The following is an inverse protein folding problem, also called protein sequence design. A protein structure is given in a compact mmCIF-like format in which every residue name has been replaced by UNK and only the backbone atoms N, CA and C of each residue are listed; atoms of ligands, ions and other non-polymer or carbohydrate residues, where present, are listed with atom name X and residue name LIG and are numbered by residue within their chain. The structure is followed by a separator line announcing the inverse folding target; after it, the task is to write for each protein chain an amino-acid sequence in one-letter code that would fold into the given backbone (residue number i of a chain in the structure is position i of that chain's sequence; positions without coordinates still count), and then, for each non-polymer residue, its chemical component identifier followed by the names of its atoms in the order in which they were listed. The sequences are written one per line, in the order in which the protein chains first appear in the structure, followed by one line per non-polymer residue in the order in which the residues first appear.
data_IF_053391582406
#
_entry.id   IF_053391582406
#
_cell.length_a   1.000
_cell.length_b   1.000
_cell.length_c   1.000
_cell.angle_alpha   90.00
_cell.angle_beta   90.00
_cell.angle_gamma   90.00
#
_symmetry.space_group_name_H-M   'P 1'
#
loop_
_entity.id
_entity.type
_entity.pdbx_description
1 polymer ?
#
# COMPACT_ATOMS: atom_id res chain seq x y z
N UNK A 1 19.89 54.25 -16.79
CA UNK A 1 21.07 53.48 -16.15
C UNK A 1 22.23 53.45 -16.86
N UNK A 2 23.48 53.82 -16.79
CA UNK A 2 24.44 53.12 -18.01
C UNK A 2 25.53 52.27 -17.25
N UNK A 3 25.17 50.94 -17.59
CA UNK A 3 25.87 49.60 -17.20
C UNK A 3 27.08 49.77 -17.52
N UNK A 4 28.76 50.00 -16.66
CA UNK A 4 29.41 49.99 -17.36
C UNK A 4 29.93 48.81 -18.31
N UNK A 5 30.66 48.65 -18.93
CA UNK A 5 31.10 47.63 -20.10
C UNK A 5 31.77 46.56 -18.98
N UNK A 6 32.40 47.22 -18.05
CA UNK A 6 32.98 46.16 -16.89
C UNK A 6 32.19 45.16 -16.82
N UNK A 7 30.66 45.82 -15.73
CA UNK A 7 29.90 45.27 -14.99
C UNK A 7 29.13 44.17 -16.08
N UNK A 8 29.39 44.31 -17.56
CA UNK A 8 28.25 43.31 -17.80
C UNK A 8 29.17 42.30 -18.23
N UNK A 9 30.31 42.38 -18.67
CA UNK A 9 31.58 41.66 -18.47
C UNK A 9 31.87 40.59 -17.75
N UNK A 10 31.62 40.74 -16.24
CA UNK A 10 31.38 40.02 -14.93
C UNK A 10 30.16 39.41 -14.78
N UNK A 11 29.12 40.03 -15.00
CA UNK A 11 27.97 39.37 -15.08
C UNK A 11 27.63 38.30 -15.62
N UNK A 12 28.23 37.96 -17.17
CA UNK A 12 28.36 37.32 -17.86
C UNK A 12 29.11 35.99 -17.67
N UNK A 13 30.38 36.10 -17.27
CA UNK A 13 31.55 35.29 -16.57
C UNK A 13 30.79 34.63 -14.95
N UNK A 14 30.32 35.21 -14.08
CA UNK A 14 29.34 35.04 -12.91
C UNK A 14 28.14 33.72 -13.42
N UNK A 15 27.53 34.38 -14.43
CA UNK A 15 26.29 33.33 -15.15
C UNK A 15 26.91 32.40 -15.99
N UNK A 16 27.52 32.59 -16.98
CA UNK A 16 28.47 30.88 -17.58
C UNK A 16 29.07 30.55 -16.34
N UNK A 17 29.66 30.84 -15.62
CA UNK A 17 30.30 30.00 -14.52
C UNK A 17 28.75 29.41 -13.57
N UNK A 18 28.11 29.95 -13.73
CA UNK A 18 26.60 29.06 -12.40
C UNK A 18 25.96 28.40 -13.54
N UNK A 19 25.78 28.59 -15.00
CA UNK A 19 25.41 27.70 -15.77
C UNK A 19 26.31 26.69 -16.50
N UNK A 20 27.70 26.21 -15.96
CA UNK A 20 28.37 25.55 -16.59
C UNK A 20 28.41 24.65 -15.32
N UNK A 21 28.31 24.96 -14.35
CA UNK A 21 28.41 24.36 -12.45
C UNK A 21 27.07 23.78 -12.20
N UNK A 22 26.09 24.07 -13.14
CA UNK A 22 24.55 23.13 -13.01
C UNK A 22 24.37 22.74 -13.80
N UNK A 23 25.33 22.05 -14.63
CA UNK A 23 24.99 21.16 -15.31
C UNK A 23 25.85 19.45 -15.22
N UNK A 24 26.82 19.17 -14.26
CA UNK A 24 26.50 18.15 -13.33
C UNK A 24 25.78 18.31 -12.07
N UNK A 25 24.92 19.21 -11.53
CA UNK A 25 24.35 18.91 -10.68
C UNK A 25 22.61 18.26 -11.50
N UNK A 26 22.36 18.68 -12.64
CA UNK A 26 21.12 18.19 -13.15
C UNK A 26 22.09 16.38 -13.52
N UNK A 27 22.94 16.28 -14.18
CA UNK A 27 22.99 14.90 -14.50
C UNK A 27 23.50 14.39 -12.94
N UNK A 28 23.84 14.57 -12.00
CA UNK A 28 23.99 13.79 -11.04
C UNK A 28 22.43 13.29 -10.43
N UNK A 29 21.60 14.53 -10.17
CA UNK A 29 20.24 14.31 -10.10
C UNK A 29 19.47 13.09 -10.45
N UNK A 30 19.42 12.86 -11.58
CA UNK A 30 18.93 11.78 -12.59
C UNK A 30 19.36 10.50 -12.23
N UNK A 31 20.21 10.32 -11.51
CA UNK A 31 20.86 8.98 -10.86
C UNK A 31 19.30 8.77 -9.62
N UNK A 32 19.05 10.16 -9.27
CA UNK A 32 18.23 9.63 -7.84
C UNK A 32 16.51 10.03 -8.18
N UNK A 33 16.39 9.71 -9.74
CA UNK A 33 14.66 9.62 -9.54
C UNK A 33 14.33 8.47 -9.96
N UNK A 34 14.84 7.34 -10.13
CA UNK A 34 13.89 5.91 -9.67
C UNK A 34 13.33 5.36 -8.55
N UNK A 35 11.74 5.44 -8.30
CA UNK A 35 11.18 4.98 -7.41
C UNK A 35 10.56 3.47 -7.50
N UNK A 36 10.82 2.66 -6.81
CA UNK A 36 10.53 1.51 -6.94
C UNK A 36 8.57 0.68 -5.76
N UNK A 37 8.91 2.15 -4.23
CA UNK A 37 8.27 2.22 -3.76
C UNK A 37 6.89 2.99 -3.78
N UNK A 38 5.90 3.65 -3.17
CA UNK A 38 4.96 4.49 -3.32
C UNK A 38 5.73 5.52 -2.08
N UNK A 39 5.65 5.02 -1.05
CA UNK A 39 6.35 5.84 -0.38
C UNK A 39 7.48 7.00 -0.64
N UNK A 40 8.95 5.87 -1.60
CA UNK A 40 10.28 6.37 -1.64
C UNK A 40 9.56 7.69 -2.81
N UNK A 41 8.48 7.41 -3.69
CA UNK A 41 7.82 8.15 -4.94
C UNK A 41 7.49 9.36 -4.43
N UNK A 42 6.62 8.74 -3.09
CA UNK A 42 5.92 10.28 -2.15
C UNK A 42 6.81 11.35 -1.73
N UNK A 43 7.63 11.15 -0.93
CA UNK A 43 8.29 11.07 0.00
C UNK A 43 9.79 12.17 -0.99
N UNK A 44 10.02 11.52 -2.11
CA UNK A 44 11.18 11.48 -2.51
C UNK A 44 12.26 11.16 -1.64
N UNK A 45 12.67 10.24 -1.26
CA UNK A 45 13.46 9.05 -0.94
C UNK A 45 14.21 8.71 -1.29
N UNK A 46 15.34 8.30 -1.70
CA UNK A 46 15.86 7.61 -2.17
C UNK A 46 15.61 5.33 -1.93
N UNK A 47 15.80 4.82 -3.34
CA UNK A 47 15.67 3.57 -3.03
C UNK A 47 16.75 2.79 -2.02
N UNK A 48 18.11 3.20 -2.75
CA UNK A 48 19.24 3.24 -1.78
C UNK A 48 19.27 3.12 -0.24
N UNK A 49 18.95 4.06 0.18
CA UNK A 49 18.25 4.06 0.90
C UNK A 49 17.29 3.03 1.95
N UNK A 50 16.20 2.93 1.52
CA UNK A 50 14.84 2.70 1.75
C UNK A 50 14.55 1.14 1.20
N UNK A 51 14.79 0.68 -0.18
CA UNK A 51 14.55 -0.71 -0.39
C UNK A 51 15.10 -1.73 0.08
N UNK A 52 14.76 -3.04 -0.33
CA UNK A 52 14.59 -3.85 0.37
C UNK A 52 16.53 -4.58 0.19
N UNK A 53 16.72 -5.21 1.19
CA UNK A 53 18.19 -6.05 1.55
C UNK A 53 17.82 -7.46 1.91
N UNK A 54 16.61 -7.69 1.93
CA UNK A 54 16.07 -9.53 2.10
C UNK A 54 15.16 -9.80 1.05
N UNK A 55 15.91 -10.84 0.35
CA UNK A 55 14.72 -11.81 -0.77
C UNK A 55 13.21 -11.68 -0.12
N UNK A 56 12.35 -11.22 -1.14
CA UNK A 56 10.93 -12.20 -1.11
C UNK A 56 10.51 -13.08 -2.01
N UNK A 57 9.67 -14.45 -0.44
CA UNK A 57 9.56 -15.36 -2.12
C UNK A 57 9.06 -15.11 -3.29
N UNK A 58 8.96 -15.43 -4.43
CA UNK A 58 8.42 -15.40 -5.27
C UNK A 58 7.16 -16.05 -5.57
N UNK A 59 6.50 -15.70 -6.05
CA UNK A 59 4.73 -15.98 -6.46
C UNK A 59 4.83 -16.09 -7.85
N UNK A 60 4.70 -17.73 -7.94
CA UNK A 60 4.70 -18.13 -10.31
C UNK A 60 3.31 -17.19 -10.21
N UNK A 61 3.72 -16.71 -11.58
CA UNK A 61 3.28 -15.44 -12.42
C UNK A 61 1.35 -16.49 -12.28
N UNK A 62 1.37 -18.03 -12.98
CA UNK A 62 0.03 -18.61 -13.16
C UNK A 62 -0.61 -18.67 -11.78
N UNK A 63 -0.50 -18.01 -10.64
CA UNK A 63 -0.92 -18.41 -9.37
C UNK A 63 -1.28 -16.88 -9.21
N UNK A 64 -0.99 -16.22 -9.62
CA UNK A 64 -1.83 -14.72 -9.89
C UNK A 64 -2.71 -14.21 -10.79
N UNK A 65 -3.76 -14.96 -10.78
CA UNK A 65 -4.92 -14.68 -11.36
C UNK A 65 -6.01 -14.97 -11.09
N UNK A 66 -6.53 -13.81 -11.74
CA UNK A 66 -8.58 -13.76 -11.60
C UNK A 66 -9.28 -14.10 -12.07
N UNK A 67 -10.34 -15.23 -11.98
CA UNK A 67 -10.93 -15.98 -12.64
C UNK A 67 -12.04 -14.76 -13.00
N UNK A 68 -12.80 -15.38 -14.44
CA UNK A 68 -14.52 -14.66 -14.32
C UNK A 68 -15.12 -15.25 -13.26
N UNK A 69 -16.26 -14.43 -12.80
CA UNK A 69 -16.95 -13.74 -11.85
C UNK A 69 -17.95 -15.14 -11.80
N UNK A 70 -18.37 -15.51 -12.94
CA UNK A 70 -19.36 -16.88 -13.36
C UNK A 70 -18.59 -18.07 -12.97
N UNK A 71 -17.64 -18.20 -13.17
CA UNK A 71 -16.48 -19.29 -12.60
C UNK A 71 -16.00 -19.67 -11.19
N UNK A 72 -16.15 -18.29 -10.42
CA UNK A 72 -15.66 -17.59 -9.41
C UNK A 72 -16.13 -19.11 -8.08
N UNK A 73 -15.13 -19.55 -7.29
CA UNK A 73 -16.07 -20.15 -6.23
C UNK A 73 -15.52 -19.37 -4.86
N UNK A 74 -14.88 -18.27 -4.95
CA UNK A 74 -14.75 -17.06 -3.79
C UNK A 74 -14.57 -15.84 -4.79
N UNK A 75 -15.45 -14.82 -4.56
CA UNK A 75 -15.31 -13.60 -4.87
C UNK A 75 -14.44 -12.89 -3.48
N UNK A 76 -13.61 -11.69 -4.00
CA UNK A 76 -12.96 -10.76 -3.49
C UNK A 76 -13.23 -9.38 -3.91
N UNK A 77 -13.65 -8.52 -2.80
CA UNK A 77 -14.06 -7.05 -2.99
C UNK A 77 -12.64 -6.34 -2.38
N UNK A 78 -12.12 -6.03 -2.90
CA UNK A 78 -10.50 -5.17 -2.05
C UNK A 78 -9.86 -4.12 -2.83
N UNK A 79 -9.31 -3.23 -1.69
CA UNK A 79 -8.62 -1.97 -2.74
C UNK A 79 -7.20 -2.76 -2.84
N UNK A 80 -6.39 -1.69 -3.23
CA UNK A 80 -4.92 -1.94 -3.59
C UNK A 80 -4.15 -3.35 -3.16
N UNK A 81 -4.54 -3.83 -2.08
CA UNK A 81 -3.93 -4.74 -1.49
C UNK A 81 -4.19 -6.19 -1.67
N UNK A 82 -5.57 -6.18 -2.73
CA UNK A 82 -6.12 -7.40 -3.49
C UNK A 82 -5.44 -7.38 -4.71
N UNK A 83 -4.90 -6.00 -5.43
CA UNK A 83 -4.79 -5.99 -6.55
C UNK A 83 -3.99 -6.76 -7.04
N UNK A 84 -2.78 -6.88 -6.65
CA UNK A 84 -1.51 -7.85 -6.48
C UNK A 84 -1.61 -8.74 -7.11
N UNK A 85 -3.34 -9.22 -6.17
CA UNK A 85 -3.65 -10.95 -6.41
C UNK A 85 -2.71 -11.80 -5.59
N UNK A 86 -1.65 -11.27 -4.51
CA UNK A 86 -0.69 -11.95 -3.95
C UNK A 86 -1.40 -12.79 -2.77
N UNK A 87 -2.00 -12.65 -2.06
CA UNK A 87 -2.87 -13.60 -1.17
C UNK A 87 -3.70 -14.47 -1.62
N UNK A 88 -4.19 -13.72 -2.78
CA UNK A 88 -5.50 -14.41 -3.17
C UNK A 88 -4.31 -15.98 -4.03
N UNK A 89 -3.58 -16.10 -4.27
CA UNK A 89 -2.25 -16.89 -4.70
C UNK A 89 -2.18 -18.17 -4.01
N UNK A 90 -2.63 -18.17 -2.41
CA UNK A 90 -2.46 -18.95 -1.92
C UNK A 90 -4.06 -19.94 -1.83
N UNK A 91 -5.26 -19.64 -2.66
CA UNK A 91 -6.26 -20.63 -2.78
C UNK A 91 -6.15 -20.72 -4.40
N UNK A 92 -5.60 -19.86 -5.47
CA UNK A 92 -5.40 -20.62 -6.70
C UNK A 92 -4.76 -21.42 -6.82
N UNK A 93 -3.62 -21.71 -5.69
CA UNK A 93 -2.57 -22.54 -5.28
C UNK A 93 -2.89 -24.52 -5.22
N UNK A 94 -4.28 -24.32 -4.48
CA UNK A 94 -5.27 -25.09 -4.17
C UNK A 94 -6.52 -25.22 -5.51
N UNK A 95 -6.22 -24.69 -6.38
CA UNK A 95 -7.27 -24.74 -7.57
C UNK A 95 -8.29 -24.10 -7.20
N UNK A 96 -8.65 -23.71 -6.11
CA UNK A 96 -9.86 -22.50 -5.91
C UNK A 96 -9.84 -20.86 -6.60
N UNK A 97 -10.59 -20.78 -7.20
CA UNK A 97 -11.21 -20.10 -8.73
C UNK A 97 -11.78 -18.58 -7.55
N UNK A 98 -10.64 -17.72 -7.58
CA UNK A 98 -10.66 -16.63 -6.87
C UNK A 98 -11.32 -15.39 -7.88
N UNK A 99 -12.02 -14.51 -8.00
CA UNK A 99 -12.22 -12.74 -9.24
C UNK A 99 -12.13 -12.31 -7.65
N UNK A 100 -11.14 -10.83 -8.24
CA UNK A 100 -11.04 -10.11 -7.20
C UNK A 100 -11.34 -8.70 -8.03
N UNK A 101 -12.59 -7.97 -7.33
CA UNK A 101 -13.41 -6.90 -7.88
C UNK A 101 -12.45 -5.75 -6.96
N UNK A 102 -12.13 -4.58 -7.47
CA UNK A 102 -11.63 -3.38 -7.06
C UNK A 102 -12.99 -2.53 -6.56
N UNK A 103 -12.61 -2.05 -5.05
CA UNK A 103 -13.71 -1.31 -4.63
C UNK A 103 -14.61 0.33 -5.52
N UNK A 104 -13.38 0.62 -6.74
CA UNK A 104 -13.99 1.53 -7.46
C UNK A 104 -15.00 0.66 -8.67
N UNK A 105 -15.13 -0.64 -8.45
CA UNK A 105 -15.56 -0.83 -9.82
C UNK A 105 -17.37 -1.29 -9.25
N UNK A 106 -17.28 -1.18 -8.00
CA UNK A 106 -18.82 -1.55 -7.16
C UNK A 106 -19.76 -0.49 -6.67
N UNK A 107 -18.99 0.80 -6.38
CA UNK A 107 -19.20 2.02 -5.79
C UNK A 107 -19.40 1.64 -4.01
N UNK A 108 -20.29 0.58 -3.97
CA UNK A 108 -20.46 0.43 -2.46
C UNK A 108 -21.51 -0.99 -2.84
N UNK A 109 -21.28 -1.66 -1.18
CA UNK A 109 -21.99 -2.98 -1.35
C UNK A 109 -23.77 -2.53 -0.59
N UNK A 110 -24.51 -1.95 -1.81
CA UNK A 110 -25.62 -1.90 -1.18
C UNK A 110 -26.92 -2.78 -1.24
N UNK A 111 -28.17 -2.62 -0.58
CA UNK A 111 -28.92 -4.04 -0.50
C UNK A 111 -29.30 -4.24 -1.52
N UNK A 112 -29.38 -4.02 -3.18
CA UNK A 112 -29.61 -4.30 -4.13
C UNK A 112 -28.24 -5.88 -4.64
N UNK A 113 -27.07 -5.83 -3.76
CA UNK A 113 -25.59 -5.82 -4.49
C UNK A 113 -26.05 -7.52 -4.42
N UNK A 114 -26.47 -8.57 -3.68
CA UNK A 114 -26.83 -9.85 -3.92
C UNK A 114 -27.47 -9.88 -5.46
N UNK A 115 -28.35 -9.16 -6.18
CA UNK A 115 -29.40 -9.35 -7.18
C UNK A 115 -27.82 -8.92 -8.50
N UNK A 116 -27.39 -8.23 -8.06
CA UNK A 116 -26.14 -7.60 -9.17
C UNK A 116 -25.05 -8.78 -8.94
N UNK A 117 -24.53 -9.67 -7.88
CA UNK A 117 -24.11 -11.07 -7.89
C UNK A 117 -24.92 -11.92 -8.87
N UNK A 118 -25.85 -12.62 -8.47
CA UNK A 118 -26.86 -13.29 -9.76
C UNK A 118 -26.90 -12.66 -10.88
N UNK A 119 -26.98 -11.92 -11.03
CA UNK A 119 -27.04 -10.73 -12.82
C UNK A 119 -25.82 -11.53 -13.61
N UNK A 120 -25.16 -11.04 -12.98
CA UNK A 120 -23.25 -11.08 -13.39
C UNK A 120 -23.05 -12.78 -13.17
N UNK A 121 -23.77 -13.74 -12.68
CA UNK A 121 -23.66 -14.85 -12.98
C UNK A 121 -22.54 -15.75 -11.90
N UNK A 122 -22.58 -15.14 -10.54
CA UNK A 122 -21.44 -15.54 -9.43
C UNK A 122 -22.60 -16.76 -9.14
N UNK A 123 -21.51 -17.75 -9.19
CA UNK A 123 -22.09 -19.19 -8.46
C UNK A 123 -21.63 -19.55 -6.71
N UNK A 124 -20.63 -18.83 -7.00
CA UNK A 124 -19.56 -19.27 -5.67
C UNK A 124 -20.77 -18.84 -3.95
N UNK A 125 -20.27 -19.49 -3.18
CA UNK A 125 -20.49 -19.17 -1.68
C UNK A 125 -20.02 -18.64 -0.55
N UNK A 126 -18.95 -18.49 -1.20
CA UNK A 126 -17.92 -17.46 -0.33
C UNK A 126 -17.48 -15.54 -0.60
N UNK A 127 -17.50 -14.77 -0.05
CA UNK A 127 -17.24 -13.47 -0.33
C UNK A 127 -16.60 -12.97 1.13
N UNK A 128 -15.31 -12.34 0.12
CA UNK A 128 -14.10 -12.06 1.09
C UNK A 128 -14.41 -10.39 0.63
N UNK A 129 -14.27 -9.30 2.08
CA UNK A 129 -14.63 -8.20 1.79
C UNK A 129 -13.12 -7.55 2.33
N UNK A 130 -12.47 -7.11 1.81
CA UNK A 130 -10.82 -6.76 1.99
C UNK A 130 -10.63 -4.85 1.76
N UNK A 131 -10.38 -4.70 3.03
CA UNK A 131 -10.21 -2.94 3.20
C UNK A 131 -8.57 -2.87 4.04
N UNK A 132 -7.81 -2.06 3.83
CA UNK A 132 -7.27 -1.29 4.81
C UNK A 132 -7.82 -0.29 5.82
N UNK A 133 -7.47 -0.31 7.22
CA UNK A 133 -7.73 0.68 7.95
C UNK A 133 -8.07 1.67 7.68
N UNK A 134 -7.92 2.79 7.01
CA UNK A 134 -7.77 3.68 6.97
C UNK A 134 -8.87 4.23 6.43
N UNK A 135 -9.41 3.22 4.94
CA UNK A 135 -10.57 3.40 4.18
C UNK A 135 -11.54 2.34 4.73
N UNK A 136 -11.51 1.75 5.64
CA UNK A 136 -12.54 1.07 6.21
C UNK A 136 -14.24 1.59 6.56
N UNK A 137 -13.66 2.74 7.39
CA UNK A 137 -14.99 3.05 7.88
C UNK A 137 -15.75 3.88 6.70
N UNK A 138 -14.99 4.38 6.20
CA UNK A 138 -16.14 5.04 4.83
C UNK A 138 -16.56 4.23 4.19
N UNK A 139 -15.90 3.30 3.54
CA UNK A 139 -16.16 1.97 2.69
C UNK A 139 -17.45 1.45 3.75
N UNK A 140 -17.88 1.24 4.62
CA UNK A 140 -18.45 0.76 5.29
C UNK A 140 -19.81 1.44 5.44
N UNK A 141 -19.91 3.00 5.89
CA UNK A 141 -20.91 3.99 5.83
C UNK A 141 -21.41 3.88 4.79
N UNK A 142 -20.40 4.26 3.54
CA UNK A 142 -21.33 4.27 2.54
C UNK A 142 -21.92 3.20 2.02
N UNK A 143 -21.49 1.92 2.27
CA UNK A 143 -22.83 0.57 1.58
C UNK A 143 -24.12 0.49 3.33
N UNK A 144 -23.52 1.30 4.05
CA UNK A 144 -24.83 1.17 5.40
C UNK A 144 -25.86 1.76 5.05
N UNK A 145 -25.57 2.70 4.09
CA UNK A 145 -26.61 3.83 3.83
C UNK A 145 -26.78 4.02 2.08
N UNK A 146 -26.68 2.87 1.07
CA UNK A 146 -26.93 2.81 -0.04
C UNK A 146 -28.07 1.52 -0.39
N UNK A 147 -28.84 2.10 -0.90
CA UNK A 147 -29.81 0.98 -1.65
C UNK A 147 -29.63 0.55 -2.90
N UNK A 148 -29.42 1.79 -3.91
CA UNK A 148 -29.31 1.21 -5.10
C UNK A 148 -27.31 1.02 -5.46
N UNK A 149 -26.58 -0.23 -5.95
CA UNK A 149 -25.65 0.30 -6.35
C UNK A 149 -25.31 -0.58 -7.94
N UNK A 150 -24.39 -0.29 -8.66
CA UNK A 150 -23.95 -1.29 -10.00
C UNK A 150 -22.86 -1.78 -9.75
N UNK A 151 -22.40 -2.88 -10.37
CA UNK A 151 -21.43 -4.19 -10.13
C UNK A 151 -21.09 -4.14 -11.72
N UNK A 152 -19.99 -3.46 -12.29
CA UNK A 152 -19.45 -3.54 -13.42
C UNK A 152 -17.58 -4.70 -13.43
N UNK A 153 -18.21 -5.90 -13.29
CA UNK A 153 -17.11 -6.42 -13.14
C UNK A 153 -16.03 -6.54 -14.09
N UNK A 154 -15.01 -5.90 -14.04
CA UNK A 154 -14.00 -5.13 -14.86
C UNK A 154 -12.95 -6.46 -14.61
N UNK A 155 -12.65 -7.49 -15.28
CA UNK A 155 -11.77 -8.25 -14.68
C UNK A 155 -10.34 -7.49 -14.54
N UNK A 156 -9.91 -7.98 -13.56
CA UNK A 156 -8.44 -7.35 -13.44
C UNK A 156 -7.51 -7.91 -14.61
N UNK A 157 -7.01 -6.87 -15.45
CA UNK A 157 -6.15 -7.65 -16.19
C UNK A 157 -4.83 -7.17 -15.55
N UNK A 158 -4.25 -8.28 -15.10
CA UNK A 158 -2.82 -8.40 -14.66
C UNK A 158 -1.88 -7.17 -15.35
N UNK A 159 -1.35 -6.40 -14.62
CA UNK A 159 0.06 -5.64 -14.74
C UNK A 159 0.83 -7.11 -14.60
N UNK A 160 1.35 -6.76 -16.17
CA UNK A 160 1.89 -8.28 -16.54
C UNK A 160 3.75 -8.80 -16.02
N UNK A 161 3.75 -7.98 -14.52
CA UNK A 161 5.27 -8.48 -14.20
C UNK A 161 4.46 -8.14 -12.35
N UNK A 162 4.64 -9.14 -11.59
CA UNK A 162 4.76 -9.22 -10.07
C UNK A 162 6.26 -9.31 -9.78
N UNK A 163 7.14 -8.53 -10.37
CA UNK A 163 8.52 -8.50 -10.14
C UNK A 163 8.93 -8.44 -8.72
N UNK A 164 9.49 -9.27 -8.53
CA UNK A 164 10.58 -9.29 -7.57
C UNK A 164 11.15 -8.30 -7.08
N UNK A 165 11.16 -7.81 -5.76
CA UNK A 165 11.68 -6.14 -5.17
C UNK A 165 12.81 -6.06 -5.82
N UNK A 166 13.43 -5.10 -6.32
CA UNK A 166 14.85 -5.33 -6.66
C UNK A 166 15.74 -4.73 -5.19
N UNK A 167 16.67 -6.11 -5.15
CA UNK A 167 17.31 -6.03 -3.90
C UNK A 167 18.52 -4.99 -3.89
N UNK A 168 19.00 -4.27 -2.91
CA UNK A 168 19.76 -2.75 -3.37
C UNK A 168 19.60 -2.49 -4.74
N UNK A 169 18.65 -1.70 -5.10
CA UNK A 169 19.06 -1.13 -6.03
C UNK A 169 20.18 0.05 -6.06
N UNK A 170 20.75 -0.29 -7.26
CA UNK A 170 21.74 0.79 -7.85
C UNK A 170 21.55 1.80 -7.81
N UNK A 171 22.15 3.01 -7.81
CA UNK A 171 22.00 4.16 -8.42
C UNK A 171 21.61 4.16 -9.65
N UNK A 172 20.82 4.26 -10.82
CA UNK A 172 20.77 3.84 -12.21
C UNK A 172 20.41 5.23 -12.82
N UNK A 173 20.80 5.65 -14.19
CA UNK A 173 20.67 6.95 -14.75
C UNK A 173 19.63 6.80 -15.53
N UNK A 174 18.52 7.82 -15.35
CA UNK A 174 17.26 7.87 -15.93
C UNK A 174 17.08 8.96 -16.63
N UNK A 175 17.49 8.68 -17.69
CA UNK A 175 17.20 10.03 -18.87
C UNK A 175 15.51 10.60 -19.15
N UNK A 176 15.05 9.60 -18.59
CA UNK A 176 13.09 10.26 -18.31
C UNK A 176 12.71 10.54 -17.18
N UNK A 177 14.13 10.52 -16.16
CA UNK A 177 14.12 11.37 -14.71
C UNK A 177 13.53 12.99 -14.71
N UNK A 178 13.20 13.43 -13.99
CA UNK A 178 12.68 15.04 -13.52
C UNK A 178 13.65 15.76 -12.27
N UNK A 179 14.73 16.39 -13.07
CA UNK A 179 16.28 16.83 -12.16
C UNK A 179 15.74 17.22 -11.16
N UNK A 180 14.51 17.87 -11.12
CA UNK A 180 13.74 18.79 -9.79
C UNK A 180 13.57 17.14 -8.62
N UNK A 181 13.38 16.24 -9.07
CA UNK A 181 12.87 15.59 -8.43
C UNK A 181 13.96 14.95 -7.41
N UNK A 182 14.93 14.42 -8.30
CA UNK A 182 16.29 13.85 -8.12
C UNK A 182 17.09 14.74 -7.30
N UNK A 183 16.76 16.23 -7.55
CA UNK A 183 17.45 17.19 -6.61
C UNK A 183 17.14 17.53 -5.43
N UNK A 184 15.63 17.15 -5.09
CA UNK A 184 15.39 17.41 -4.18
C UNK A 184 15.20 15.63 -3.17
N UNK A 185 15.48 14.58 -4.28
CA UNK A 185 15.93 13.30 -3.17
C UNK A 185 17.08 13.62 -2.68
N UNK A 186 18.19 14.01 -3.25
CA UNK A 186 19.37 14.15 -2.95
C UNK A 186 19.12 14.96 -1.23
N UNK A 187 18.68 16.17 -1.79
CA UNK A 187 18.39 17.12 -0.32
C UNK A 187 17.50 16.20 0.88
N UNK A 188 16.55 15.80 0.78
CA UNK A 188 15.80 14.67 1.96
C UNK A 188 16.69 13.88 2.09
N UNK A 189 17.74 13.18 1.86
CA UNK A 189 18.64 12.45 1.93
C UNK A 189 19.50 12.77 3.05
N UNK A 190 20.45 13.97 2.64
CA UNK A 190 21.31 15.11 3.28
C UNK A 190 21.13 15.39 4.31
N UNK A 191 19.29 15.67 4.39
CA UNK A 191 18.66 16.42 5.61
C UNK A 191 18.52 15.28 6.67
N UNK A 192 17.96 14.02 6.22
CA UNK A 192 17.51 13.10 6.95
C UNK A 192 19.03 12.53 7.89
N UNK A 193 19.96 12.02 7.54
CA UNK A 193 21.69 11.86 7.91
C UNK A 193 22.15 13.23 8.47
N UNK A 194 21.99 14.07 8.24
CA UNK A 194 22.14 15.68 9.15
C UNK A 194 21.22 16.01 10.30
N UNK A 195 20.34 15.12 10.72
CA UNK A 195 19.34 15.79 11.74
C UNK A 195 19.06 14.79 12.64
N UNK A 196 19.03 15.14 13.99
CA UNK A 196 18.83 14.24 14.95
C UNK A 196 17.26 14.30 15.07
N UNK A 197 16.32 15.26 14.33
CA UNK A 197 15.51 14.83 14.15
C UNK A 197 14.58 13.64 13.70
N UNK A 198 13.21 13.26 14.72
CA UNK A 198 12.47 12.24 14.26
C UNK A 198 11.20 11.81 13.64
N UNK A 199 11.36 13.02 13.09
CA UNK A 199 10.35 13.52 11.79
C UNK A 199 10.60 14.11 10.99
N UNK A 200 9.77 13.77 9.78
CA UNK A 200 9.82 14.84 8.62
C UNK A 200 8.58 14.49 7.85
N UNK A 201 7.87 15.72 7.08
CA UNK A 201 6.71 15.24 6.25
C UNK A 201 7.25 15.88 4.84
N UNK A 202 7.01 15.29 4.17
CA UNK A 202 7.47 15.79 2.80
C UNK A 202 6.23 15.60 1.94
N UNK A 203 5.55 16.26 0.71
CA UNK A 203 4.21 16.37 0.48
C UNK A 203 4.69 16.25 -1.70
N UNK A 204 4.23 15.50 -2.12
CA UNK A 204 4.12 15.13 -3.51
C UNK A 204 2.37 15.20 -3.91
N UNK A 205 2.22 16.16 -4.64
CA UNK A 205 0.93 16.84 -5.20
C UNK A 205 -0.27 17.23 -3.88
N UNK A 206 -0.96 16.06 -4.12
CA UNK A 206 -2.23 15.77 -2.71
C UNK A 206 -1.81 15.28 -1.84
N UNK A 207 -0.51 13.85 -2.05
CA UNK A 207 -0.11 12.84 -1.02
C UNK A 207 1.10 13.37 -0.21
N UNK A 208 1.11 12.90 1.20
CA UNK A 208 2.11 13.37 1.49
C UNK A 208 2.57 11.53 2.70
N UNK A 209 3.63 11.77 2.60
CA UNK A 209 4.59 10.75 3.64
C UNK A 209 5.16 11.22 4.42
N UNK A 210 5.23 10.51 5.89
CA UNK A 210 5.95 11.08 6.81
C UNK A 210 7.31 10.09 6.80
N UNK A 211 8.10 10.13 7.52
CA UNK A 211 9.16 9.59 8.02
C UNK A 211 9.50 9.50 9.55
N UNK A 212 9.43 8.60 9.95
CA UNK A 212 9.88 8.68 11.79
C UNK A 212 10.80 7.68 12.00
N UNK A 213 12.04 8.15 13.16
CA UNK A 213 12.73 7.38 13.82
C UNK A 213 11.79 6.07 14.52
N UNK A 214 11.82 4.53 14.10
CA UNK A 214 11.17 3.64 14.80
C UNK A 214 12.64 2.92 15.87
N UNK A 215 11.76 2.70 17.26
CA UNK A 215 12.19 2.37 18.17
C UNK A 215 12.42 0.47 17.93
N UNK A 216 13.83 -0.01 17.82
CA UNK A 216 13.86 -1.14 17.16
C UNK A 216 13.95 -1.54 15.70
N UNK A 217 13.84 -0.40 14.58
CA UNK A 217 13.08 -0.56 13.87
C UNK A 217 13.68 -1.30 12.78
N UNK A 218 15.24 -1.55 13.20
CA UNK A 218 16.39 -2.47 12.44
C UNK A 218 15.97 -3.82 13.14
N UNK A 219 14.78 -4.00 13.68
CA UNK A 219 14.45 -5.82 14.01
C UNK A 219 13.56 -6.27 13.27
N UNK A 220 12.82 -4.81 12.24
CA UNK A 220 11.47 -4.56 11.96
C UNK A 220 11.76 -4.84 10.21
N UNK A 221 12.50 -3.71 10.02
CA UNK A 221 13.34 -3.42 8.75
C UNK A 221 14.47 -3.86 7.85
N UNK A 222 14.38 -4.07 6.80
CA UNK A 222 15.28 -4.36 6.29
C UNK A 222 16.49 -3.41 5.65
N UNK A 223 15.79 -2.38 5.17
CA UNK A 223 16.57 -1.35 4.84
C UNK A 223 17.84 -0.60 5.04
N UNK A 224 18.69 0.12 4.54
CA UNK A 224 19.71 0.71 5.18
C UNK A 224 19.66 1.36 6.18
N UNK A 225 18.82 2.53 6.59
CA UNK A 225 18.11 3.58 7.43
C UNK A 225 17.09 2.89 7.67
N UNK A 226 17.50 1.14 8.70
CA UNK A 226 16.36 0.42 9.09
C UNK A 226 15.98 1.53 10.45
N UNK A 227 16.59 1.87 10.65
CA UNK A 227 16.22 3.05 12.08
C UNK A 227 14.72 3.78 11.74
N UNK A 228 14.44 3.88 10.31
CA UNK A 228 13.65 5.28 9.61
C UNK A 228 12.52 4.25 9.47
N UNK A 229 11.28 4.24 9.58
CA UNK A 229 9.91 3.73 8.91
C UNK A 229 9.56 4.95 8.45
N UNK A 230 9.02 4.46 6.88
CA UNK A 230 8.18 5.45 5.77
C UNK A 230 6.97 5.21 6.35
N UNK A 231 5.82 6.51 6.39
CA UNK A 231 4.54 5.74 6.35
C UNK A 231 3.81 7.11 5.82
N UNK A 232 2.36 6.65 4.84
CA UNK A 232 1.68 7.29 4.29
C UNK A 232 0.61 8.22 5.18
N UNK A 233 0.31 9.54 4.96
CA UNK A 233 0.48 10.48 5.53
C UNK A 233 -1.17 10.24 6.44
N UNK A 234 -2.35 9.52 5.28
CA UNK A 234 -3.59 9.38 5.64
C UNK A 234 -3.37 8.23 6.12
N UNK A 235 -2.73 7.51 6.94
CA UNK A 235 -2.51 6.78 7.96
C UNK A 235 -2.35 7.39 9.57
N UNK A 236 -2.50 9.16 9.41
CA UNK A 236 -2.46 9.68 11.00
C UNK A 236 -3.70 10.53 11.10
N UNK A 237 -4.19 10.24 9.80
CA UNK A 237 -5.92 10.87 9.92
C UNK A 237 -6.35 10.23 11.15
N UNK A 238 -7.29 10.38 11.88
CA UNK A 238 -7.53 9.90 13.62
C UNK A 238 -8.12 8.47 13.18
N UNK A 239 -7.66 7.46 13.47
CA UNK A 239 -8.09 6.68 13.43
C UNK A 239 -10.06 5.90 13.27
N UNK A 240 -10.40 5.61 12.40
CA UNK A 240 -11.65 5.97 12.04
C UNK A 240 -12.30 4.59 12.53
N UNK A 241 -11.31 3.56 12.87
CA UNK A 241 -12.25 2.18 13.12
C UNK A 241 -12.42 2.29 14.96
N UNK A 242 -13.69 1.83 15.14
CA UNK A 242 -14.03 1.75 16.62
C UNK A 242 -14.64 0.29 16.64
N UNK A 243 -15.33 -0.33 18.19
CA UNK A 243 -16.08 -1.53 18.20
C UNK A 243 -17.44 -1.21 17.63
N UNK A 244 -17.84 -0.21 17.46
CA UNK A 244 -19.48 -0.17 16.59
C UNK A 244 -19.60 -0.05 15.44
N UNK A 245 -18.36 0.00 14.56
CA UNK A 245 -18.18 -0.65 13.57
C UNK A 245 -18.71 -1.87 12.83
N UNK A 246 -18.94 -2.81 14.35
CA UNK A 246 -18.93 -4.05 14.38
C UNK A 246 -20.64 -4.41 13.72
N UNK A 247 -21.48 -3.73 14.37
CA UNK A 247 -22.23 -3.79 14.12
C UNK A 247 -22.74 -3.46 12.56
N UNK A 248 -22.36 -2.52 11.92
CA UNK A 248 -22.57 -1.72 10.61
C UNK A 248 -22.57 -3.41 9.68
N UNK A 249 -21.38 -4.10 10.11
CA UNK A 249 -20.94 -5.42 9.13
C UNK A 249 -21.33 -6.30 9.40
N UNK A 250 -21.76 -6.40 10.60
CA UNK A 250 -23.52 -7.50 10.66
C UNK A 250 -24.33 -7.06 9.81
N UNK A 251 -24.98 -6.00 10.02
CA UNK A 251 -25.88 -5.06 8.83
C UNK A 251 -25.72 -5.88 7.47
N UNK A 252 -24.36 -5.53 6.73
CA UNK A 252 -24.16 -5.75 5.91
C UNK A 252 -23.96 -7.15 5.62
N UNK A 253 -23.23 -8.47 6.53
CA UNK A 253 -23.40 -9.68 6.26
C UNK A 253 -24.95 -10.32 6.61
N UNK A 254 -25.85 -9.79 6.74
CA UNK A 254 -27.26 -9.97 6.97
C UNK A 254 -27.53 -9.48 5.20
N UNK A 255 -27.60 -8.54 4.82
CA UNK A 255 -27.54 -8.46 3.30
C UNK A 255 -27.58 -9.70 2.64
N UNK A 256 -26.07 -10.17 3.19
CA UNK A 256 -25.37 -11.01 2.12
C UNK A 256 -25.39 -12.56 2.58
N UNK A 257 -26.95 -12.70 3.42
CA UNK A 257 -27.18 -14.07 3.86
C UNK A 257 -26.92 -15.89 2.95
N UNK A 258 -26.96 -15.55 1.77
CA UNK A 258 -27.02 -16.68 0.64
C UNK A 258 -25.49 -16.75 0.59
N UNK A 259 -24.49 -16.02 1.38
CA UNK A 259 -23.15 -16.11 1.37
C UNK A 259 -22.36 -16.05 2.51
N UNK A 260 -21.52 -16.81 2.66
CA UNK A 260 -20.74 -17.30 3.83
C UNK A 260 -19.04 -15.89 3.45
N UNK A 261 -20.17 -14.74 4.16
CA UNK A 261 -19.03 -13.76 3.86
C UNK A 261 -17.99 -13.24 5.40
N UNK A 262 -16.82 -13.24 5.04
CA UNK A 262 -15.55 -12.71 5.75
C UNK A 262 -15.19 -11.24 5.84
N UNK A 263 -14.69 -10.82 6.96
CA UNK A 263 -14.16 -9.41 6.28
C UNK A 263 -12.61 -9.40 6.47
N UNK A 264 -11.66 -8.95 5.85
CA UNK A 264 -9.94 -8.68 6.18
C UNK A 264 -9.41 -7.42 6.18
N UNK A 265 -9.54 -7.37 7.50
CA UNK A 265 -9.62 -5.43 7.64
C UNK A 265 -7.91 -5.46 8.18
N UNK A 266 -6.95 -5.16 7.03
CA UNK A 266 -5.85 -4.46 7.06
C UNK A 266 -5.22 -3.57 7.96
N UNK A 267 -4.84 -3.41 9.28
CA UNK A 267 -4.28 -2.85 9.66
C UNK A 267 -3.40 -1.78 9.22
N UNK A 268 -3.50 -0.34 9.35
CA UNK A 268 -2.29 0.47 8.55
C UNK A 268 -0.60 -0.08 8.92
N UNK A 269 0.06 0.55 8.21
CA UNK A 269 1.28 0.37 8.37
C UNK A 269 2.19 1.06 9.73
N UNK A 270 1.83 2.35 9.91
CA UNK A 270 1.68 3.11 11.06
C UNK A 270 1.49 2.67 12.87
N UNK A 271 -0.21 2.22 12.27
CA UNK A 271 -0.98 1.58 13.46
C UNK A 271 -0.35 -0.09 13.99
N UNK A 272 0.78 -0.42 13.02
CA UNK A 272 1.50 -1.20 13.60
C UNK A 272 3.35 -1.37 13.99
N UNK A 273 3.70 0.04 14.02
CA UNK A 273 4.97 0.31 13.88
C UNK A 273 5.38 1.12 14.73
N UNK A 274 4.37 1.92 14.39
CA UNK A 274 4.44 3.80 14.97
C UNK A 274 3.53 3.95 16.25
N UNK A 275 2.39 4.10 15.64
CA UNK A 275 0.82 4.24 16.38
C UNK A 275 0.32 3.63 16.67
N UNK A 276 0.18 2.83 17.80
CA UNK A 276 -0.81 1.89 18.23
C UNK A 276 -1.89 1.98 18.55
N UNK A 277 -3.31 1.57 17.89
CA UNK A 277 -4.40 1.66 17.96
C UNK A 277 -5.05 0.79 18.86
N UNK A 278 -6.61 1.21 19.28
CA UNK A 278 -7.29 -0.45 19.86
C UNK A 278 -7.58 -1.38 19.17
N UNK A 279 -7.07 -2.31 19.63
CA UNK A 279 -7.41 -3.57 19.52
C UNK A 279 -9.19 -4.06 19.34
N UNK A 280 -10.04 -3.43 20.14
CA UNK A 280 -11.27 -3.68 20.19
C UNK A 280 -11.93 -4.18 18.98
N UNK A 281 -12.07 -3.36 17.96
CA UNK A 281 -12.87 -3.78 16.66
C UNK A 281 -12.23 -4.90 16.19
N UNK A 282 -11.03 -5.64 15.92
CA UNK A 282 -10.21 -6.75 15.81
C UNK A 282 -10.82 -7.92 17.10
N UNK A 283 -10.73 -8.00 17.38
CA UNK A 283 -11.11 -8.80 18.56
C UNK A 283 -12.76 -8.94 18.85
N UNK A 284 -13.35 -7.97 18.62
CA UNK A 284 -15.03 -8.10 18.25
C UNK A 284 -15.19 -8.83 16.85
N UNK A 285 -14.60 -8.52 16.01
CA UNK A 285 -14.41 -8.97 14.46
C UNK A 285 -14.23 -10.57 14.56
N UNK A 286 -13.09 -11.16 15.07
CA UNK A 286 -12.87 -12.20 15.36
C UNK A 286 -13.94 -13.49 16.59
N UNK A 287 -13.92 -12.56 17.62
CA UNK A 287 -15.17 -13.03 18.24
C UNK A 287 -16.42 -13.37 17.89
N UNK A 288 -16.98 -12.63 16.99
CA UNK A 288 -18.39 -12.78 15.80
C UNK A 288 -18.36 -13.56 14.82
N UNK A 289 -17.20 -14.15 14.73
CA UNK A 289 -16.43 -14.86 13.10
C UNK A 289 -16.25 -14.27 12.32
N UNK A 290 -16.80 -12.98 12.15
CA UNK A 290 -16.86 -11.97 10.97
C UNK A 290 -15.65 -12.01 10.18
N UNK A 291 -14.46 -12.09 10.63
CA UNK A 291 -12.88 -11.97 10.00
C UNK A 291 -12.13 -12.31 10.44
N UNK A 292 -10.72 -12.50 10.83
CA UNK A 292 -9.34 -12.72 11.52
C UNK A 292 -9.05 -11.21 12.45
N UNK A 293 -8.14 -11.58 13.37
CA UNK A 293 -7.71 -10.65 14.30
C UNK A 293 -6.38 -10.08 13.85
N UNK A 294 -6.35 -9.53 12.28
CA UNK A 294 -5.07 -8.89 12.04
C UNK A 294 -4.00 -8.39 12.54
N UNK A 295 -4.41 -6.91 13.67
CA UNK A 295 -3.84 -6.51 14.16
C UNK A 295 -2.96 -7.04 15.50
N UNK A 296 -3.53 -8.18 16.46
CA UNK A 296 -2.83 -8.98 17.27
C UNK A 296 -1.75 -9.96 15.99
N UNK A 297 -1.99 -10.85 14.85
CA UNK A 297 -1.53 -11.35 14.46
C UNK A 297 0.01 -10.40 13.68
N UNK A 298 -0.40 -9.48 13.14
CA UNK A 298 0.96 -8.62 13.08
C UNK A 298 1.60 -7.69 14.00
N UNK A 299 1.27 -7.67 15.05
CA UNK A 299 1.80 -7.32 16.53
C UNK A 299 2.88 -8.35 16.81
N UNK A 300 2.47 -9.49 16.68
CA UNK A 300 3.13 -10.83 17.05
C UNK A 300 4.23 -11.34 16.03
N UNK A 301 3.71 -10.59 14.68
CA UNK A 301 4.46 -11.41 13.43
C UNK A 301 5.45 -10.32 12.59
N UNK A 302 5.32 -8.96 13.23
CA UNK A 302 6.44 -8.04 12.88
C UNK A 302 7.92 -8.18 13.41
N UNK A 303 8.06 -9.03 14.50
CA UNK A 303 9.49 -9.73 14.90
C UNK A 303 9.76 -10.42 14.07
N UNK A 304 8.80 -11.52 14.12
CA UNK A 304 9.34 -12.85 13.04
C UNK A 304 9.63 -12.65 11.44
N UNK A 305 8.90 -11.93 10.92
CA UNK A 305 8.50 -11.50 9.64
C UNK A 305 9.48 -10.44 9.43
N UNK A 306 10.48 -10.19 9.29
CA UNK A 306 11.38 -8.55 9.03
C UNK A 306 10.69 -8.18 7.21
N UNK A 307 10.54 -6.86 7.38
CA UNK A 307 9.80 -6.62 6.35
C UNK A 307 8.29 -7.44 5.76
N UNK A 308 7.53 -7.02 7.07
CA UNK A 308 6.45 -7.61 6.92
C UNK A 308 5.35 -6.67 5.99
N UNK A 309 5.28 -5.17 6.26
CA UNK A 309 5.28 -4.09 5.61
C UNK A 309 6.49 -3.87 4.40
N UNK A 310 6.34 -3.58 3.26
CA UNK A 310 7.38 -3.26 2.54
C UNK A 310 7.99 -1.45 2.91
N UNK A 311 9.55 -1.67 3.47
CA UNK A 311 9.74 -0.65 3.88
C UNK A 311 9.61 0.40 2.78
N UNK A 312 9.65 0.41 1.81
CA UNK A 312 9.74 1.62 1.25
C UNK A 312 8.22 1.96 0.21
N UNK A 313 6.86 0.81 0.56
CA UNK A 313 5.84 1.05 0.29
C UNK A 313 4.82 0.74 1.65
N UNK A 314 4.13 1.49 1.12
CA UNK A 314 2.44 1.42 2.39
C UNK A 314 2.32 0.14 2.30
N UNK A 315 2.07 -1.38 1.12
CA UNK A 315 1.55 -1.96 0.97
C UNK A 315 2.33 -3.15 1.88
N UNK A 316 1.82 -4.67 2.24
CA UNK A 316 2.09 -5.46 2.39
C UNK A 316 3.61 -5.64 1.64
N UNK A 317 5.07 -6.73 2.23
CA UNK A 317 5.86 -7.46 1.44
C UNK A 317 5.11 -8.82 0.92
N UNK A 318 5.48 -9.23 0.16
CA UNK A 318 5.00 -10.90 -0.66
C UNK A 318 4.94 -11.48 0.53
N UNK A 319 5.67 -11.94 1.49
CA UNK A 319 5.63 -12.22 2.72
C UNK A 319 3.94 -12.03 3.61
N UNK A 320 4.30 -10.89 3.75
CA UNK A 320 3.00 -10.40 4.39
C UNK A 320 1.52 -10.55 4.35
N UNK A 321 1.51 -10.40 2.43
CA UNK A 321 0.71 -10.93 1.65
C UNK A 321 0.76 -12.77 1.38
N UNK A 322 1.27 -13.60 1.94
CA UNK A 322 0.76 -14.80 1.81
C UNK A 322 0.47 -15.31 3.40
N UNK A 323 0.92 -14.43 4.40
CA UNK A 323 0.42 -14.65 5.43
C UNK A 323 -1.31 -14.76 5.76
N UNK A 324 -1.50 -13.39 5.48
CA UNK A 324 -2.74 -12.70 5.24
C UNK A 324 -3.96 -13.83 4.17
N UNK A 325 -3.28 -14.18 3.75
CA UNK A 325 -3.49 -15.26 2.42
C UNK A 325 -4.06 -16.44 3.31
N UNK A 326 -3.08 -16.93 4.31
CA UNK A 326 -2.98 -18.38 5.17
C UNK A 326 -4.25 -18.25 5.93
N UNK A 327 -4.11 -17.30 6.61
CA UNK A 327 -5.09 -16.76 7.84
C UNK A 327 -6.45 -17.03 7.20
N UNK A 328 -6.80 -16.11 6.38
CA UNK A 328 -7.77 -15.94 6.07
C UNK A 328 -8.62 -16.94 5.23
N UNK A 329 -8.05 -17.61 4.23
CA UNK A 329 -8.59 -18.90 3.83
C UNK A 329 -8.23 -19.89 5.02
N UNK A 330 -8.15 -20.02 5.90
CA UNK A 330 -8.05 -21.13 7.05
C UNK A 330 -9.94 -20.54 7.46
N UNK A 331 -9.60 -19.50 7.89
CA UNK A 331 -11.25 -18.98 8.49
C UNK A 331 -12.21 -18.53 7.74
N UNK A 332 -12.28 -18.62 6.34
CA UNK A 332 -13.63 -19.47 5.46
C UNK A 332 -13.67 -20.69 5.04
N UNK A 333 -12.57 -21.99 5.26
CA UNK A 333 -13.10 -23.61 5.90
C UNK A 333 -14.32 -23.68 6.45
#
# INVERSE_FOLDING_TARGET
MNTSPSNIKKACLVFGALFVLSIPIVWISLFFTTYHGDLTRIGKWTEHDFSWQIPQPAIHSSLLQSSPIDQADVLVIGDSFSETLHWQSIFTKDQIKVTTIHWGQIDNICENFKDLLKQNGFKGKKIIIQSTERGFKNQLEKSSNCSHGNLFPKRLERSSKAQAPLLNPRLEFNINGQFTAGFKTILNSLAIRASDQYHFLYNYRSKSGHIYKIENGCAYFSNRLCEYGLFFHEDYKKPSIDANLVSKVRDINRRLSDYKVSWLVIPNKSSIYHRPVSSEFWEDLEQEKLGPNLYQLFQEQKILIKDLYAPNDSHLSTNGYLLIGTVIKKHIQ
#
